data_IF_287931330261
#
_entry.id   IF_287931330261
#
_cell.length_a   1.000
_cell.length_b   1.000
_cell.length_c   1.000
_cell.angle_alpha   90.00
_cell.angle_beta   90.00
_cell.angle_gamma   90.00
#
_symmetry.space_group_name_H-M   'P 1'
#
loop_
_entity.id
_entity.type
_entity.pdbx_description
1 polymer ?
#
# COMPACT_ATOMS: atom_id res chain seq x y z
N UNK A 1 -15.85 -23.31 19.62
CA UNK A 1 -16.70 -22.35 19.62
C UNK A 1 -16.54 -22.37 17.80
N UNK A 2 -18.03 -22.50 17.41
CA UNK A 2 -18.35 -22.74 15.61
C UNK A 2 -18.52 -21.29 15.87
N UNK A 3 -17.25 -20.84 14.50
CA UNK A 3 -16.98 -19.36 14.12
C UNK A 3 -18.41 -19.01 13.47
N UNK A 4 -18.99 -17.78 13.74
CA UNK A 4 -20.17 -17.71 13.02
C UNK A 4 -19.62 -16.76 11.73
N UNK A 5 -19.44 -17.50 10.22
CA UNK A 5 -19.18 -16.77 9.38
C UNK A 5 -20.00 -15.14 9.09
N UNK A 6 -19.35 -14.40 9.79
CA UNK A 6 -19.58 -13.06 9.41
C UNK A 6 -20.36 -12.36 7.97
N UNK A 7 -21.76 -12.74 7.78
CA UNK A 7 -22.13 -12.31 6.13
C UNK A 7 -21.37 -11.14 5.97
N UNK A 8 -20.53 -10.73 4.87
CA UNK A 8 -20.26 -9.64 4.37
C UNK A 8 -21.19 -9.30 3.74
N UNK A 9 -21.68 -7.43 3.09
CA UNK A 9 -22.06 -6.93 2.52
C UNK A 9 -21.83 -6.29 1.45
N UNK A 10 -22.34 -6.52 0.56
CA UNK A 10 -21.43 -6.22 -0.91
C UNK A 10 -22.30 -5.51 -1.95
N UNK A 11 -22.20 -4.91 -2.99
CA UNK A 11 -23.30 -4.16 -3.91
C UNK A 11 -22.58 -4.66 -5.34
N UNK A 12 -24.07 -5.14 -5.72
CA UNK A 12 -23.45 -5.45 -7.34
C UNK A 12 -23.49 -4.07 -7.86
N UNK A 13 -22.37 -3.66 -8.34
CA UNK A 13 -22.01 -2.36 -9.57
C UNK A 13 -21.92 -2.74 -10.99
N UNK A 14 -22.27 -3.54 -11.53
CA UNK A 14 -22.15 -3.75 -12.47
C UNK A 14 -22.56 -5.45 -13.05
N UNK A 15 -22.91 -5.88 -14.41
CA UNK A 15 -22.91 -7.19 -14.95
C UNK A 15 -21.54 -7.58 -15.32
N UNK A 16 -20.44 -6.68 -16.17
CA UNK A 16 -19.27 -7.19 -16.20
C UNK A 16 -18.43 -6.29 -15.72
N UNK A 17 -16.81 -6.93 -15.62
CA UNK A 17 -15.66 -5.40 -15.69
C UNK A 17 -16.00 -4.06 -16.49
N UNK A 18 -16.10 -4.45 -17.91
CA UNK A 18 -15.98 -3.30 -18.99
C UNK A 18 -16.50 -1.89 -17.95
N UNK A 19 -16.06 -0.74 -18.68
CA UNK A 19 -16.69 0.31 -18.14
C UNK A 19 -16.84 0.59 -16.78
N UNK A 20 -16.63 -0.54 -15.75
CA UNK A 20 -16.26 -0.15 -14.41
C UNK A 20 -15.46 1.30 -14.38
N UNK A 21 -16.15 2.27 -13.33
CA UNK A 21 -15.59 3.36 -13.22
C UNK A 21 -15.09 3.41 -11.71
N UNK A 22 -13.32 2.92 -11.35
CA UNK A 22 -12.94 3.11 -10.33
C UNK A 22 -13.42 4.43 -9.46
N UNK A 23 -14.22 4.71 -8.59
CA UNK A 23 -14.45 5.97 -7.82
C UNK A 23 -13.49 6.68 -6.74
N UNK A 24 -12.51 5.60 -6.27
CA UNK A 24 -11.24 6.00 -5.22
C UNK A 24 -10.03 4.80 -5.26
N UNK A 25 -9.23 5.06 -5.62
CA UNK A 25 -8.00 4.13 -5.53
C UNK A 25 -7.53 3.65 -4.55
N UNK A 26 -8.27 3.87 -3.31
CA UNK A 26 -7.97 3.29 -2.03
C UNK A 26 -8.92 2.25 -1.42
N UNK A 27 -10.25 1.77 -2.28
CA UNK A 27 -10.84 0.92 -2.35
C UNK A 27 -10.35 -0.15 -2.55
N UNK A 28 -10.81 -1.52 -1.50
CA UNK A 28 -10.63 -2.84 -2.81
C UNK A 28 -11.12 -2.83 -4.18
N UNK A 29 -10.75 -3.89 -4.69
CA UNK A 29 -11.15 -3.84 -6.18
C UNK A 29 -12.64 -5.03 -5.67
N UNK A 30 -14.09 -4.50 -6.78
CA UNK A 30 -15.18 -5.37 -7.26
C UNK A 30 -14.58 -6.75 -7.59
N UNK A 31 -15.31 -7.35 -7.68
CA UNK A 31 -14.87 -8.98 -8.04
C UNK A 31 -16.02 -9.41 -8.75
N UNK A 32 -15.34 -10.05 -10.09
CA UNK A 32 -16.37 -10.67 -11.29
C UNK A 32 -16.87 -11.71 -10.98
N UNK A 33 -18.08 -12.26 -10.65
CA UNK A 33 -18.88 -13.58 -10.58
C UNK A 33 -19.53 -13.69 -11.63
N UNK A 34 -19.07 -14.82 -11.97
CA UNK A 34 -20.01 -15.67 -13.87
C UNK A 34 -20.27 -17.23 -13.19
N UNK A 35 -21.53 -17.28 -14.03
CA UNK A 35 -21.90 -18.69 -13.89
C UNK A 35 -21.15 -19.82 -14.91
N UNK A 36 -20.85 -20.05 -14.87
CA UNK A 36 -19.78 -21.89 -15.75
C UNK A 36 -21.15 -22.06 -16.49
N UNK A 37 -21.31 -21.98 -17.35
CA UNK A 37 -22.42 -22.55 -18.72
C UNK A 37 -23.48 -21.72 -18.62
N UNK A 38 -23.81 -21.07 -18.02
CA UNK A 38 -24.82 -19.98 -17.84
C UNK A 38 -24.53 -18.89 -18.49
N UNK A 39 -25.83 -17.87 -17.93
CA UNK A 39 -25.72 -16.47 -18.44
C UNK A 39 -25.52 -15.31 -17.75
N UNK A 40 -25.73 -15.77 -16.65
CA UNK A 40 -25.49 -14.99 -14.98
C UNK A 40 -24.30 -14.47 -14.89
N UNK A 41 -24.31 -12.98 -14.82
CA UNK A 41 -22.92 -12.48 -14.12
C UNK A 41 -23.12 -11.12 -13.49
N UNK A 42 -22.71 -10.96 -12.87
CA UNK A 42 -22.39 -9.76 -11.58
C UNK A 42 -21.03 -9.47 -11.24
N UNK A 43 -20.91 -7.89 -11.19
CA UNK A 43 -19.67 -7.52 -11.06
C UNK A 43 -20.04 -6.83 -9.33
N UNK A 44 -19.54 -7.29 -8.29
CA UNK A 44 -19.83 -6.93 -6.68
C UNK A 44 -18.81 -6.52 -6.29
N UNK A 45 -18.97 -5.17 -5.76
CA UNK A 45 -18.26 -4.51 -4.54
C UNK A 45 -18.36 -4.51 -3.11
N UNK A 46 -17.52 -5.00 -2.31
CA UNK A 46 -17.92 -4.72 -1.04
C UNK A 46 -17.82 -3.73 -0.24
N UNK A 47 -19.26 -3.65 0.52
CA UNK A 47 -19.52 -2.69 1.65
C UNK A 47 -19.46 -2.62 2.81
N UNK A 48 -18.84 -1.94 3.54
CA UNK A 48 -19.29 -2.00 5.19
C UNK A 48 -20.07 -1.26 5.40
N UNK A 49 -20.72 -1.18 6.84
CA UNK A 49 -21.69 0.02 7.48
C UNK A 49 -21.32 0.10 8.81
N UNK A 50 -20.78 0.91 8.94
CA UNK A 50 -20.72 1.67 10.83
C UNK A 50 -21.71 2.30 11.35
N UNK A 51 -22.42 2.03 12.76
CA UNK A 51 -23.54 2.75 13.29
C UNK A 51 -22.77 4.31 14.38
N UNK A 52 -23.07 5.57 13.78
CA UNK A 52 -22.51 6.26 14.05
C UNK A 52 -22.74 6.82 15.11
N UNK A 53 -24.25 6.16 15.21
CA UNK A 53 -25.14 6.48 16.86
C UNK A 53 -26.35 5.60 16.51
N UNK A 54 -27.28 6.22 17.22
CA UNK A 54 -28.91 5.41 17.28
C UNK A 54 -29.55 5.52 15.95
N UNK A 55 -29.75 6.31 15.01
CA UNK A 55 -29.91 7.24 14.15
C UNK A 55 -29.33 6.92 12.65
N UNK A 56 -27.81 6.71 13.14
CA UNK A 56 -27.23 7.47 12.00
C UNK A 56 -25.88 6.20 11.95
N UNK A 57 -26.19 5.74 10.47
CA UNK A 57 -25.01 4.75 9.88
C UNK A 57 -24.52 5.72 8.48
N UNK A 58 -23.56 5.15 8.45
CA UNK A 58 -22.21 5.42 7.02
C UNK A 58 -22.28 4.20 6.78
N UNK A 59 -22.41 4.34 5.27
CA UNK A 59 -21.81 2.62 4.31
C UNK A 59 -21.47 3.53 3.81
N UNK A 60 -20.03 2.33 3.07
CA UNK A 60 -19.01 2.92 2.64
C UNK A 60 -18.07 1.77 1.86
N UNK A 61 -17.12 1.90 0.57
CA UNK A 61 -16.77 0.65 0.01
C UNK A 61 -15.50 0.18 1.04
N UNK A 62 -15.35 -0.92 1.18
CA UNK A 62 -14.49 -1.11 2.10
C UNK A 62 -12.93 -1.18 1.45
N UNK A 63 -12.26 -0.19 2.55
CA UNK A 63 -10.80 0.80 1.92
C UNK A 63 -9.81 -0.90 1.98
N UNK A 64 -8.94 -0.91 0.78
CA UNK A 64 -8.18 -1.34 0.91
C UNK A 64 -6.27 -1.13 1.46
N UNK A 65 -6.02 -1.73 2.64
CA UNK A 65 -5.16 -1.14 3.52
C UNK A 65 -3.72 -0.65 2.48
N UNK A 66 -3.68 -1.59 1.63
CA UNK A 66 -2.36 -1.16 1.10
C UNK A 66 -2.35 0.06 0.00
N UNK A 67 -3.48 0.44 -0.26
CA UNK A 67 -3.89 1.73 -1.15
C UNK A 67 -3.84 2.77 -0.37
N UNK A 68 -4.51 2.40 1.30
CA UNK A 68 -4.64 3.62 1.74
C UNK A 68 -3.43 3.84 2.62
N UNK A 69 -2.26 2.90 3.02
CA UNK A 69 -1.06 3.38 3.33
C UNK A 69 0.28 4.32 2.02
N UNK A 70 -0.43 3.83 0.92
CA UNK A 70 0.13 4.67 -0.35
C UNK A 70 -0.57 5.97 -0.51
N UNK A 71 -1.46 5.73 0.15
CA UNK A 71 -1.96 7.71 -0.25
C UNK A 71 -1.44 8.05 0.63
N UNK A 72 -1.60 7.58 2.09
CA UNK A 72 -1.10 9.00 2.87
C UNK A 72 0.63 9.22 2.80
N UNK A 73 1.20 8.27 2.41
CA UNK A 73 2.41 8.08 1.67
C UNK A 73 3.07 9.40 0.58
N UNK A 74 1.87 9.11 -0.35
CA UNK A 74 1.99 10.03 -1.80
C UNK A 74 1.38 11.31 -1.25
N UNK A 75 0.68 11.58 -0.27
CA UNK A 75 0.21 13.05 0.50
C UNK A 75 1.65 13.85 0.86
N UNK A 76 2.09 12.73 1.65
CA UNK A 76 2.92 13.21 2.57
C UNK A 76 4.29 13.83 1.61
N UNK A 77 4.56 12.85 0.31
CA UNK A 77 5.69 13.42 -0.30
C UNK A 77 5.58 15.04 -1.22
N UNK A 78 3.66 14.79 -1.57
CA UNK A 78 3.65 15.72 -2.17
C UNK A 78 3.62 17.16 -1.22
N UNK A 79 3.25 17.24 0.11
CA UNK A 79 3.18 18.26 0.89
C UNK A 79 4.47 18.25 0.63
N UNK A 80 6.12 17.53 1.19
CA UNK A 80 7.38 17.96 0.93
C UNK A 80 7.52 18.27 -0.03
N UNK A 81 7.38 17.73 -1.29
CA UNK A 81 7.70 18.07 -2.50
C UNK A 81 7.46 19.50 -2.71
N UNK A 82 6.24 20.17 -2.19
CA UNK A 82 5.21 21.59 -2.28
C UNK A 82 6.61 22.76 -1.72
N UNK A 83 7.00 22.11 -0.38
CA UNK A 83 7.76 22.80 0.67
C UNK A 83 9.35 23.45 -0.26
N UNK A 84 9.85 22.10 -0.85
CA UNK A 84 10.97 21.52 -1.16
C UNK A 84 11.26 22.47 -2.62
N UNK A 85 9.90 22.61 -3.48
CA UNK A 85 10.44 23.48 -4.89
C UNK A 85 10.05 25.30 -4.52
N UNK A 86 9.08 25.42 -3.47
CA UNK A 86 8.80 26.57 -3.70
C UNK A 86 9.66 27.08 -2.63
N UNK A 87 10.46 26.76 -1.40
CA UNK A 87 11.21 27.62 -0.62
C UNK A 87 12.67 27.15 -0.82
N UNK A 88 13.00 25.52 -0.40
CA UNK A 88 14.40 25.12 -0.56
C UNK A 88 15.02 25.54 -2.35
N UNK A 89 14.36 25.15 -3.30
CA UNK A 89 14.66 25.72 -4.28
C UNK A 89 15.07 27.31 -4.83
N UNK A 90 13.84 27.82 -4.34
CA UNK A 90 13.41 28.78 -4.82
C UNK A 90 14.67 30.37 -4.82
N UNK A 91 15.23 30.29 -5.86
CA UNK A 91 16.36 31.68 -5.51
C UNK A 91 15.93 32.44 -4.85
N UNK A 92 14.60 32.47 -4.77
CA UNK A 92 13.61 34.36 -4.01
C UNK A 92 14.04 33.46 -2.19
N UNK A 93 13.94 32.62 -2.03
CA UNK A 93 13.92 32.48 -0.47
C UNK A 93 15.54 32.47 -0.23
N UNK A 94 15.80 32.96 0.96
CA UNK A 94 17.27 33.16 1.48
C UNK A 94 17.44 31.96 2.45
N UNK A 95 18.48 31.33 2.09
CA UNK A 95 18.87 30.17 3.22
C UNK A 95 19.83 30.03 3.92
N UNK A 96 20.90 31.11 2.97
CA UNK A 96 22.24 31.33 3.53
C UNK A 96 22.24 32.11 4.59
N UNK A 97 22.59 32.19 6.38
CA UNK A 97 22.94 32.64 7.52
C UNK A 97 23.34 34.00 7.26
N UNK A 98 24.47 34.40 6.21
CA UNK A 98 25.70 35.33 6.32
C UNK A 98 24.98 36.23 5.35
N UNK A 99 24.20 35.60 4.31
CA UNK A 99 23.41 37.03 3.40
C UNK A 99 21.85 37.11 4.09
N UNK A 100 21.11 36.60 4.75
CA UNK A 100 19.78 36.98 5.53
C UNK A 100 19.93 38.69 6.22
N UNK A 101 19.29 39.38 6.06
CA UNK A 101 18.89 40.62 6.14
C UNK A 101 18.04 40.31 7.72
N UNK A 102 18.02 41.44 8.27
CA UNK A 102 17.58 41.65 9.97
C UNK A 102 17.15 40.89 10.73
N UNK A 103 16.72 40.72 11.55
CA UNK A 103 16.45 39.65 12.58
C UNK A 103 17.31 38.41 12.37
N UNK A 104 18.58 38.28 12.64
CA UNK A 104 18.79 36.59 12.01
C UNK A 104 18.35 35.47 12.94
N UNK A 105 18.35 35.83 13.97
CA UNK A 105 17.42 34.98 15.04
C UNK A 105 16.17 34.05 14.54
N UNK A 106 15.26 34.94 14.38
CA UNK A 106 13.89 34.83 13.77
C UNK A 106 14.09 34.62 12.59
N UNK A 107 14.52 34.67 11.45
CA UNK A 107 14.98 34.42 9.99
C UNK A 107 15.08 32.95 10.21
N UNK A 108 16.11 32.41 11.41
CA UNK A 108 16.64 30.89 11.34
C UNK A 108 15.29 30.74 12.07
N UNK A 109 14.64 30.85 12.62
CA UNK A 109 13.67 30.21 13.69
C UNK A 109 12.44 30.39 12.30
N UNK A 110 12.35 31.03 11.48
CA UNK A 110 11.20 30.20 10.34
C UNK A 110 11.49 29.64 9.57
N UNK A 111 12.93 29.52 8.84
CA UNK A 111 13.42 28.68 8.40
C UNK A 111 13.46 26.93 8.76
N UNK A 112 14.11 27.35 10.15
CA UNK A 112 14.02 25.92 10.99
C UNK A 112 12.34 25.29 11.07
N UNK A 113 11.26 26.30 10.88
CA UNK A 113 9.52 25.72 11.12
C UNK A 113 9.42 24.91 9.82
N UNK A 114 10.06 25.76 8.41
CA UNK A 114 10.13 25.19 7.24
C UNK A 114 10.72 23.90 7.05
N UNK A 115 11.97 23.77 7.71
CA UNK A 115 12.84 22.46 7.55
C UNK A 115 11.94 21.49 8.78
N UNK A 116 10.98 21.58 9.62
CA UNK A 116 10.47 20.26 10.51
C UNK A 116 9.24 20.21 9.55
N UNK A 117 8.73 20.93 9.42
CA UNK A 117 7.18 20.69 8.27
C UNK A 117 7.63 19.78 7.37
N UNK A 118 8.86 19.74 6.52
CA UNK A 118 9.74 19.35 5.08
C UNK A 118 9.49 17.77 5.96
N UNK A 119 10.74 17.31 7.14
CA UNK A 119 11.34 16.58 7.64
C UNK A 119 10.14 15.58 7.90
N UNK A 120 9.24 15.94 8.91
CA UNK A 120 7.96 15.22 9.21
C UNK A 120 6.98 14.64 8.11
N UNK A 121 6.92 15.70 6.98
CA UNK A 121 6.36 14.84 5.74
C UNK A 121 6.97 14.01 4.61
N UNK A 122 8.61 14.07 4.96
CA UNK A 122 9.80 12.57 4.65
C UNK A 122 9.39 11.78 5.03
N UNK A 123 9.36 12.11 6.61
CA UNK A 123 8.97 10.69 7.38
C UNK A 123 8.28 9.79 7.49
N UNK A 124 7.17 10.94 7.53
CA UNK A 124 5.78 9.96 6.88
C UNK A 124 6.37 9.38 5.90
N UNK A 125 6.06 10.15 5.13
CA UNK A 125 6.07 9.56 3.34
C UNK A 125 7.26 8.14 3.15
N UNK A 126 8.40 8.30 4.00
CA UNK A 126 9.15 7.17 4.16
C UNK A 126 8.05 5.43 5.27
N UNK A 127 7.72 6.08 5.82
CA UNK A 127 7.23 4.73 7.27
C UNK A 127 5.95 4.48 6.31
N UNK A 128 4.97 5.45 5.55
CA UNK A 128 4.04 4.97 5.25
C UNK A 128 4.14 3.97 3.80
N UNK A 129 5.33 4.30 3.08
CA UNK A 129 5.94 3.72 2.05
C UNK A 129 6.31 2.08 1.99
N UNK A 130 7.19 2.29 3.46
CA UNK A 130 7.77 1.32 3.58
C UNK A 130 6.13 0.14 4.28
N UNK A 131 5.57 0.60 4.75
CA UNK A 131 4.59 -0.42 5.88
C UNK A 131 3.68 -0.53 4.50
N UNK A 132 3.32 0.24 3.35
CA UNK A 132 2.22 -0.22 2.67
C UNK A 132 3.52 -1.94 2.00
N UNK A 133 4.36 -1.57 1.44
CA UNK A 133 5.03 -2.65 1.08
C UNK A 133 5.29 -4.14 1.74
N UNK A 134 5.26 -4.11 3.27
CA UNK A 134 5.13 -5.00 4.00
C UNK A 134 3.59 -5.31 4.10
N UNK A 135 2.83 -4.91 4.28
CA UNK A 135 1.10 -5.19 3.75
C UNK A 135 1.20 -5.82 2.63
N UNK A 136 1.26 -5.14 1.48
CA UNK A 136 1.75 -5.95 0.37
C UNK A 136 2.02 -7.05 0.72
N UNK A 137 3.41 -7.54 0.62
CA UNK A 137 4.07 -8.65 0.95
C UNK A 137 3.29 -9.62 2.06
N UNK A 138 2.73 -9.69 2.92
CA UNK A 138 2.30 -10.62 3.79
C UNK A 138 1.12 -10.72 3.26
N UNK A 139 0.22 -10.12 2.51
CA UNK A 139 -1.04 -10.31 2.36
C UNK A 139 -1.23 -11.03 0.89
N UNK A 140 -0.06 -10.66 0.09
CA UNK A 140 0.16 -11.68 -0.82
C UNK A 140 0.82 -13.03 -0.99
N UNK A 141 1.11 -13.56 0.32
CA UNK A 141 1.77 -14.75 0.84
C UNK A 141 0.49 -15.76 0.70
N UNK A 142 0.57 -16.93 0.14
CA UNK A 142 -0.75 -18.07 0.31
C UNK A 142 -0.25 -18.49 1.74
N UNK A 143 -1.58 -18.93 2.23
CA UNK A 143 -2.15 -19.04 3.58
C UNK A 143 -1.14 -20.41 3.53
N UNK A 144 -0.83 -21.62 2.65
CA UNK A 144 -0.31 -22.69 2.72
C UNK A 144 1.04 -23.11 1.82
N UNK A 145 1.93 -21.65 2.03
CA UNK A 145 3.12 -21.44 1.53
C UNK A 145 3.94 -21.82 2.53
N UNK A 146 4.98 -22.38 1.96
CA UNK A 146 6.09 -22.75 3.24
C UNK A 146 7.53 -22.09 1.95
N UNK A 147 8.28 -21.33 2.99
CA UNK A 147 9.55 -20.73 2.71
C UNK A 147 10.92 -21.99 3.68
N UNK A 148 11.87 -21.99 2.65
CA UNK A 148 12.56 -22.85 2.81
C UNK A 148 13.91 -21.87 2.89
N UNK A 149 14.75 -21.35 4.15
CA UNK A 149 15.49 -20.75 4.44
C UNK A 149 17.22 -21.63 3.66
N UNK A 150 18.14 -20.96 2.92
CA UNK A 150 19.45 -21.56 2.98
C UNK A 150 19.78 -22.27 4.14
N UNK A 151 20.40 -23.03 3.83
CA UNK A 151 21.36 -24.23 5.52
C UNK A 151 22.23 -22.80 6.22
N UNK A 152 21.69 -22.85 7.10
CA UNK A 152 22.73 -21.72 8.27
C UNK A 152 24.13 -22.76 8.15
N UNK A 153 24.82 -21.54 9.23
CA UNK A 153 26.78 -22.02 9.40
C UNK A 153 26.44 -23.73 9.65
N UNK A 154 25.49 -24.01 10.21
CA UNK A 154 25.46 -25.92 10.61
C UNK A 154 24.78 -26.71 10.12
N UNK A 155 24.21 -26.23 8.89
CA UNK A 155 23.87 -27.17 8.14
C UNK A 155 22.51 -27.51 8.11
N UNK A 156 21.75 -26.31 8.73
CA UNK A 156 20.21 -26.79 9.27
C UNK A 156 19.55 -26.24 8.06
N UNK A 157 18.24 -26.52 8.14
CA UNK A 157 17.71 -26.21 6.65
C UNK A 157 16.59 -25.42 7.76
N UNK A 158 15.94 -24.32 7.59
CA UNK A 158 14.78 -23.69 8.32
C UNK A 158 13.43 -23.47 7.55
N UNK A 159 12.56 -23.91 8.13
CA UNK A 159 11.39 -23.82 6.98
C UNK A 159 10.36 -22.48 8.11
N UNK A 160 9.72 -22.14 7.22
CA UNK A 160 8.62 -21.19 7.69
C UNK A 160 7.60 -21.22 6.91
N UNK A 161 6.63 -21.29 7.89
CA UNK A 161 5.09 -21.19 7.08
C UNK A 161 4.82 -19.26 7.04
N UNK A 162 3.08 -19.62 6.76
CA UNK A 162 3.24 -18.08 6.76
C UNK A 162 3.01 -16.88 7.54
N UNK A 163 2.79 -17.50 8.67
CA UNK A 163 2.34 -17.30 10.24
C UNK A 163 3.92 -16.53 10.59
N UNK A 164 5.23 -17.36 10.50
CA UNK A 164 6.25 -17.22 10.75
C UNK A 164 7.07 -16.38 9.55
N UNK A 165 7.13 -16.11 8.71
CA UNK A 165 7.05 -15.36 7.22
C UNK A 165 6.96 -14.02 7.98
N UNK A 166 5.39 -13.62 8.12
CA UNK A 166 5.22 -12.46 8.28
C UNK A 166 5.42 -11.92 9.70
N UNK A 167 5.88 -13.03 10.65
CA UNK A 167 6.77 -12.46 11.96
C UNK A 167 8.24 -11.96 11.73
N UNK A 168 8.66 -13.10 11.43
CA UNK A 168 10.12 -13.04 11.71
C UNK A 168 11.41 -12.97 10.02
N UNK A 169 10.47 -13.03 9.10
CA UNK A 169 11.21 -12.52 7.85
C UNK A 169 10.89 -11.07 7.69
N UNK A 170 12.66 -10.29 6.83
CA UNK A 170 12.86 -8.99 6.62
C UNK A 170 11.42 -9.06 5.67
N UNK A 171 10.95 -7.61 4.85
CA UNK A 171 10.40 -7.28 4.19
C UNK A 171 11.39 -7.56 2.71
N UNK A 172 12.65 -6.98 2.54
CA UNK A 172 14.17 -7.62 1.92
C UNK A 172 13.64 -8.85 1.64
N UNK A 173 13.80 -10.34 2.69
CA UNK A 173 13.83 -11.60 2.13
C UNK A 173 12.26 -11.64 1.67
N UNK A 174 11.16 -11.33 2.06
CA UNK A 174 10.25 -11.58 1.80
C UNK A 174 9.85 -10.88 0.04
N UNK A 175 10.35 -9.71 -0.63
CA UNK A 175 10.38 -9.64 -1.75
C UNK A 175 11.50 -10.06 -2.72
N UNK A 176 12.44 -10.22 -2.20
CA UNK A 176 13.57 -10.71 -3.06
C UNK A 176 13.59 -12.60 -3.32
N UNK A 177 13.16 -13.42 -2.29
CA UNK A 177 12.73 -14.67 -2.55
C UNK A 177 11.95 -15.38 -2.54
N UNK A 178 10.55 -14.91 -1.70
CA UNK A 178 9.33 -15.35 -1.06
C UNK A 178 8.33 -14.99 -2.31
N UNK A 179 8.59 -13.57 -2.60
CA UNK A 179 7.16 -12.92 -3.75
C UNK A 179 7.84 -13.70 -4.97
N UNK A 180 8.69 -13.56 -5.37
CA UNK A 180 9.56 -14.05 -6.43
C UNK A 180 9.13 -15.83 -6.63
N UNK A 181 8.96 -16.74 -5.65
CA UNK A 181 8.75 -17.75 -5.88
C UNK A 181 7.12 -17.39 -5.71
N UNK A 182 6.24 -17.12 -5.28
CA UNK A 182 4.97 -17.01 -5.45
C UNK A 182 4.41 -16.96 -6.50
N UNK A 183 4.79 -15.92 -7.06
CA UNK A 183 4.17 -15.36 -8.69
C UNK A 183 4.95 -15.81 -9.89
N UNK A 184 6.44 -16.72 -9.65
CA UNK A 184 7.43 -17.40 -10.70
C UNK A 184 7.64 -16.01 -11.69
N UNK A 185 8.56 -15.12 -10.79
CA UNK A 185 8.78 -13.83 -11.26
C UNK A 185 10.27 -13.94 -11.57
N UNK A 186 10.68 -12.98 -12.70
CA UNK A 186 12.29 -13.07 -12.58
C UNK A 186 12.68 -12.03 -11.39
N UNK A 187 14.45 -12.36 -11.43
CA UNK A 187 15.06 -11.61 -10.77
C UNK A 187 14.91 -10.04 -9.89
N UNK A 188 14.51 -9.39 -8.67
CA UNK A 188 14.12 -8.35 -8.30
C UNK A 188 15.39 -7.33 -8.40
N UNK A 189 16.14 -8.16 -7.81
CA UNK A 189 17.52 -7.21 -7.87
C UNK A 189 18.03 -6.84 -9.19
N UNK A 190 17.81 -7.10 -10.38
CA UNK A 190 18.62 -6.13 -11.42
C UNK A 190 17.08 -5.29 -11.65
N UNK A 191 16.21 -5.01 -11.23
CA UNK A 191 14.82 -3.94 -11.63
C UNK A 191 15.48 -2.50 -10.87
N UNK A 192 15.47 -1.44 -11.97
CA UNK A 192 15.67 0.02 -11.02
C UNK A 192 15.67 0.16 -10.31
N UNK A 193 14.34 -0.53 -9.70
CA UNK A 193 14.14 0.25 -8.53
C UNK A 193 14.23 -0.67 -7.08
N UNK A 194 14.79 -1.78 -7.13
CA UNK A 194 15.70 -2.60 -6.57
C UNK A 194 16.91 -1.43 -5.11
N UNK A 195 17.68 -0.59 -5.92
CA UNK A 195 18.42 -0.08 -4.89
C UNK A 195 18.08 0.83 -4.39
N UNK A 196 16.77 1.79 -4.56
CA UNK A 196 15.41 2.78 -3.98
C UNK A 196 15.03 1.69 -3.19
N UNK A 197 14.33 0.63 -3.06
CA UNK A 197 13.89 0.23 -2.21
C UNK A 197 14.96 -0.10 -1.07
N UNK A 198 16.04 -0.67 -1.48
CA UNK A 198 16.99 -1.28 0.21
C UNK A 198 17.21 0.64 0.77
N UNK A 199 17.50 1.33 0.06
CA UNK A 199 17.70 2.62 0.50
C UNK A 199 16.21 2.93 1.57
N UNK A 200 15.11 2.50 0.98
CA UNK A 200 13.77 3.34 1.90
C UNK A 200 13.85 2.13 2.34
N UNK A 201 14.09 1.26 3.30
CA UNK A 201 14.64 0.27 3.97
C UNK A 201 15.33 0.56 5.05
N UNK A 202 16.35 0.95 4.73
CA UNK A 202 17.81 1.76 5.09
C UNK A 202 16.76 3.27 6.06
N UNK A 203 16.74 4.21 5.50
CA UNK A 203 15.55 5.49 6.07
C UNK A 203 14.60 5.04 6.80
N UNK A 204 13.82 4.16 6.67
CA UNK A 204 12.73 3.69 7.58
C UNK A 204 13.52 2.89 8.81
N UNK A 205 14.15 2.36 8.66
CA UNK A 205 15.39 1.70 10.02
C UNK A 205 15.69 2.86 10.50
N UNK A 206 16.33 3.63 10.27
CA UNK A 206 17.02 4.89 11.04
C UNK A 206 16.23 5.59 11.69
N UNK A 207 14.80 5.74 11.17
CA UNK A 207 13.87 6.47 11.68
C UNK A 207 12.76 5.78 12.88
N UNK A 208 12.54 4.55 12.92
CA UNK A 208 12.05 3.95 13.41
C UNK A 208 13.02 3.60 15.07
N UNK A 209 14.45 3.17 13.93
CA UNK A 209 15.21 2.71 15.38
C UNK A 209 16.75 3.65 16.39
N UNK A 210 16.02 4.61 15.62
CA UNK A 210 17.03 5.98 16.01
C UNK A 210 17.56 5.37 17.67
N UNK A 211 19.28 5.25 17.28
CA UNK A 211 19.74 4.84 18.44
C UNK A 211 20.59 6.01 19.32
N UNK A 212 21.01 7.40 18.61
CA UNK A 212 21.36 8.39 19.34
C UNK A 212 20.27 9.43 18.75
N UNK A 213 20.56 10.50 19.99
CA UNK A 213 19.92 11.79 19.69
C UNK A 213 21.03 13.03 19.17
N UNK A 214 22.21 12.71 19.07
CA UNK A 214 23.35 13.05 18.56
C UNK A 214 23.59 13.46 16.95
N UNK A 215 23.02 12.36 16.26
CA UNK A 215 22.94 12.30 14.94
C UNK A 215 22.08 12.72 13.91
N UNK A 216 22.39 14.36 13.59
CA UNK A 216 21.18 14.43 12.77
C UNK A 216 21.46 14.48 11.13
N UNK A 217 22.74 13.60 11.21
CA UNK A 217 23.46 13.37 9.72
C UNK A 217 22.55 12.93 8.77
N UNK A 218 21.35 11.88 8.86
CA UNK A 218 20.66 10.79 8.69
C UNK A 218 19.67 11.96 7.70
N UNK A 219 19.48 13.06 8.48
CA UNK A 219 18.31 14.51 7.91
C UNK A 219 18.74 14.66 6.90
N UNK A 220 20.02 15.03 6.52
CA UNK A 220 20.81 15.50 5.36
C UNK A 220 20.61 14.57 3.90
N UNK A 221 20.35 13.18 4.34
CA UNK A 221 19.54 12.74 3.02
C UNK A 221 18.56 12.72 2.36
N UNK A 222 17.58 13.23 3.08
CA UNK A 222 16.45 13.72 2.78
C UNK A 222 16.54 15.52 2.25
N UNK A 223 17.69 15.77 1.89
CA UNK A 223 17.49 17.05 1.31
C UNK A 223 17.80 16.60 0.04
N UNK A 224 18.16 15.43 -0.87
CA UNK A 224 18.60 15.05 -1.60
C UNK A 224 17.77 14.89 -2.62
N UNK A 225 17.99 15.44 -4.07
CA UNK A 225 16.75 15.24 -5.04
C UNK A 225 16.14 13.46 -5.25
N UNK A 226 16.77 12.53 -4.82
CA UNK A 226 16.69 11.26 -5.21
C UNK A 226 15.69 10.54 -4.16
N UNK A 227 15.48 11.74 -3.07
CA UNK A 227 14.46 10.95 -1.72
C UNK A 227 13.12 11.12 -2.30
N UNK A 228 12.67 11.65 -3.31
CA UNK A 228 11.11 11.49 -3.87
C UNK A 228 10.96 9.88 -4.98
N UNK A 229 12.00 9.91 -5.42
CA UNK A 229 12.04 8.50 -6.00
C UNK A 229 12.42 7.12 -5.37
N UNK A 230 13.21 7.71 -4.09
CA UNK A 230 12.90 6.41 -3.32
C UNK A 230 11.72 6.39 -2.57
N UNK A 231 10.99 7.08 -2.20
CA UNK A 231 9.68 7.33 -1.68
C UNK A 231 8.41 6.33 -2.63
N UNK A 232 8.28 6.90 -4.27
CA UNK A 232 7.93 6.15 -5.06
C UNK A 232 7.98 5.15 -5.84
N UNK A 233 9.16 4.34 -5.40
CA UNK A 233 9.53 3.44 -5.72
C UNK A 233 8.25 2.09 -5.26
N UNK A 234 7.37 2.38 -4.34
CA UNK A 234 5.90 1.94 -3.98
C UNK A 234 5.49 1.15 -5.11
N UNK A 235 5.28 1.91 -5.82
CA UNK A 235 4.21 1.65 -7.53
C UNK A 235 5.11 0.66 -8.13
N UNK A 236 6.44 1.10 -8.61
CA UNK A 236 7.18 0.17 -9.23
C UNK A 236 7.41 -1.14 -8.72
N UNK A 237 7.42 -1.32 -7.36
CA UNK A 237 7.74 -2.85 -6.91
C UNK A 237 6.22 -3.44 -7.00
N UNK A 238 5.38 -3.06 -6.40
CA UNK A 238 4.24 -3.70 -6.28
C UNK A 238 3.59 -3.83 -8.22
N UNK A 239 3.60 -2.92 -9.14
CA UNK A 239 3.61 -3.10 -10.29
C UNK A 239 4.17 -4.21 -10.94
N UNK A 240 5.82 -4.17 -10.63
CA UNK A 240 6.19 -5.60 -11.30
C UNK A 240 5.88 -7.15 -10.94
N UNK A 241 4.87 -7.09 -9.88
CA UNK A 241 4.40 -8.37 -9.46
C UNK A 241 3.14 -8.48 -9.71
N UNK A 242 2.29 -7.80 -10.41
CA UNK A 242 1.39 -7.41 -11.04
C UNK A 242 1.62 -8.01 -12.27
N UNK A 243 2.42 -7.35 -13.11
CA UNK A 243 2.67 -7.94 -14.60
C UNK A 243 2.93 -9.17 -14.31
N UNK A 244 3.75 -9.58 -13.69
CA UNK A 244 4.13 -10.92 -13.54
C UNK A 244 2.97 -12.07 -13.16
N UNK A 245 2.00 -11.48 -12.65
CA UNK A 245 0.63 -11.93 -12.25
C UNK A 245 -0.10 -12.21 -12.87
N UNK A 246 -0.47 -10.93 -14.00
CA UNK A 246 -1.11 -10.94 -15.16
C UNK A 246 -0.90 -12.07 -16.36
N UNK A 247 0.32 -12.11 -16.07
CA UNK A 247 0.84 -13.06 -17.41
C UNK A 247 0.55 -14.39 -17.12
N UNK A 248 -0.03 -15.04 -15.95
CA UNK A 248 -0.15 -16.16 -15.54
C UNK A 248 -1.64 -16.14 -15.38
N UNK A 249 -2.30 -15.17 -16.28
CA UNK A 249 -4.23 -15.46 -16.12
C UNK A 249 -4.60 -15.35 -14.71
N UNK A 250 -4.52 -14.30 -13.83
CA UNK A 250 -4.59 -14.84 -12.21
C UNK A 250 -4.22 -13.09 -12.08
N UNK A 251 -5.25 -12.68 -11.35
CA UNK A 251 -5.27 -11.78 -10.46
C UNK A 251 -5.55 -11.69 -8.69
N UNK A 252 -5.11 -10.89 -7.63
CA UNK A 252 -4.98 -11.21 -6.70
C UNK A 252 -5.87 -10.20 -6.06
N UNK A 253 -6.90 -10.59 -5.24
CA UNK A 253 -8.29 -9.76 -4.51
C UNK A 253 -7.19 -9.01 -3.55
N UNK A 254 -6.39 -8.70 -2.70
CA UNK A 254 -5.89 -8.12 -1.68
C UNK A 254 -4.98 -6.84 -2.24
N UNK A 255 -4.59 -7.18 -4.02
CA UNK A 255 -3.75 -6.18 -4.09
C UNK A 255 -4.93 -4.75 -4.46
N UNK A 256 -3.87 -3.94 -4.24
CA UNK A 256 -4.34 -2.28 -4.10
C UNK A 256 -5.19 -1.87 -6.23
N UNK A 257 -5.98 -1.16 -5.83
CA UNK A 257 -5.77 -0.26 -7.89
C UNK A 257 -4.40 0.89 -7.84
N UNK A 258 -3.70 0.51 -8.68
CA UNK A 258 -2.95 1.11 -9.24
C UNK A 258 -3.36 1.90 -10.69
N UNK A 259 -2.25 2.37 -10.92
CA UNK A 259 -2.59 3.71 -12.17
C UNK A 259 -2.07 2.57 -13.38
N UNK A 260 -3.12 2.35 -14.51
CA UNK A 260 -2.62 1.54 -15.61
C UNK A 260 -2.99 -0.01 -15.05
N UNK A 261 -2.93 -0.83 -14.03
CA UNK A 261 -3.21 -1.68 -13.55
C UNK A 261 -4.94 -1.95 -13.29
N UNK A 262 -5.56 -2.45 -14.15
CA UNK A 262 -7.52 -1.93 -13.93
C UNK A 262 -7.56 -3.54 -13.94
N UNK A 263 -7.21 -4.82 -13.85
CA UNK A 263 -7.55 -5.90 -13.60
C UNK A 263 -8.67 -6.55 -11.86
N UNK A 264 -9.59 -6.39 -12.91
CA UNK A 264 -10.69 -6.99 -11.69
C UNK A 264 -10.25 -8.71 -11.74
N UNK A 265 -10.77 -9.13 -10.46
CA UNK A 265 -10.24 -10.41 -10.15
C UNK A 265 -11.95 -11.44 -10.17
N UNK A 266 -11.86 -12.55 -11.30
CA UNK A 266 -12.59 -13.55 -11.40
C UNK A 266 -13.21 -14.86 -10.64
N UNK A 267 -14.23 -15.17 -9.93
CA UNK A 267 -14.84 -15.98 -9.90
C UNK A 267 -15.95 -16.97 -9.96
N UNK A 268 -15.78 -18.27 -10.41
CA UNK A 268 -17.16 -18.74 -10.34
C UNK A 268 -18.38 -18.43 -9.25
N UNK A 269 -18.87 -18.63 -9.89
CA UNK A 269 -20.52 -17.80 -8.83
C UNK A 269 -21.41 -18.82 -8.65
N UNK A 270 -21.55 -19.43 -7.78
CA UNK A 270 -22.43 -20.63 -6.49
C UNK A 270 -23.07 -19.91 -5.78
N UNK A 271 -24.50 -20.06 -6.42
CA UNK A 271 -26.09 -19.03 -5.95
C UNK A 271 -26.15 -19.28 -4.68
N UNK A 272 -25.83 -20.49 -4.11
CA UNK A 272 -25.89 -20.90 -2.56
C UNK A 272 -24.98 -19.88 -1.51
N UNK A 273 -24.40 -19.35 -2.57
CA UNK A 273 -23.17 -18.19 -1.35
C UNK A 273 -24.23 -16.60 -1.43
N UNK A 274 -25.12 -16.56 -1.94
CA UNK A 274 -25.38 -15.16 -2.05
C UNK A 274 -27.24 -15.71 -1.73
N UNK A 275 -27.57 -14.31 -0.79
CA UNK A 275 -28.56 -13.84 -0.81
C UNK A 275 -28.90 -12.01 -0.81
N UNK A 276 -29.71 -12.00 -1.98
CA UNK A 276 -30.56 -10.69 -2.20
C UNK A 276 -31.16 -10.17 -1.23
N UNK A 277 -30.49 -9.43 -0.45
CA UNK A 277 -30.79 -8.75 1.26
C UNK A 277 -31.62 -7.17 0.53
N UNK A 278 -31.62 -6.46 -0.66
CA UNK A 278 -32.45 -5.44 -1.00
C UNK A 278 -31.78 -4.37 -2.19
N UNK A 279 -32.13 -3.41 -2.18
CA UNK A 279 -31.53 -2.71 -3.34
C UNK A 279 -31.04 -1.51 -2.83
N UNK A 280 -30.53 -0.45 -3.65
CA UNK A 280 -30.08 1.01 -3.40
C UNK A 280 -31.01 1.88 -3.46
N UNK A 281 -31.91 1.73 -4.10
CA UNK A 281 -33.06 2.63 -4.12
C UNK A 281 -34.46 2.74 -3.41
N UNK A 282 -34.75 0.85 -2.96
CA UNK A 282 -35.81 0.91 -2.19
C UNK A 282 -35.35 0.16 -0.37
N UNK A 283 -33.99 0.45 -0.44
CA UNK A 283 -33.28 -0.11 0.62
C UNK A 283 -33.22 -1.40 0.67
N UNK A 284 -32.97 -2.05 2.23
CA UNK A 284 -33.26 -3.39 2.82
C UNK A 284 -34.30 -4.25 2.90
N UNK A 285 -35.08 -5.00 2.32
CA UNK A 285 -35.83 -5.47 2.56
C UNK A 285 -35.94 -6.19 3.90
N UNK A 286 -36.58 -5.68 4.51
CA UNK A 286 -37.45 -5.85 6.17
C UNK A 286 -37.84 -7.35 5.91
N UNK A 287 -36.62 -7.94 7.10
CA UNK A 287 -37.32 -9.61 7.58
C UNK A 287 -38.79 -9.67 7.68
N UNK A 288 -39.44 -10.43 7.38
CA UNK A 288 -40.85 -10.15 8.08
C UNK A 288 -40.98 -11.44 9.42
#
# INVERSE_FOLDING_TARGET
MKNQKTSKSSLVVGLTPEGYKVSDLRMTKPTFHYAKGGTGSMLVQDIDTIKLNRSRNISYFVPNNIGMLMSVSAKASRRAKEIYDRKFKSPTYELDVTKLTGDKKEAIGAISSDVYDYVEEIQSAIVFAYTALEAFANLSIPQDHIYQASKNSKGITESYDKVAIERWLSLKTKIKHILPSVYSTTNVEKQKWWGQFVTLEEYRNEIIHQKSIGATEFYKSYFKDSIFNIINCVEAVISFFYMAHQNNGKTNEVWPWLNGHADIPSIEFEQSHFEVVGNVHQGWKKSL
#
